data_IF_908490621186
#
_entry.id   IF_908490621186
#
_cell.length_a   1.000
_cell.length_b   1.000
_cell.length_c   1.000
_cell.angle_alpha   90.00
_cell.angle_beta   90.00
_cell.angle_gamma   90.00
#
_symmetry.space_group_name_H-M   'P 1'
#
loop_
_entity.id
_entity.type
_entity.pdbx_description
1 polymer ?
#
# COMPACT_ATOMS: atom_id res chain seq x y z
N UNK A 1 30.54 18.33 -1.22
CA UNK A 1 30.06 17.61 0.37
C UNK A 1 29.76 15.96 -0.60
N UNK A 2 30.63 15.11 0.41
CA UNK A 2 30.52 13.93 0.15
C UNK A 2 29.33 13.09 0.51
N UNK A 3 28.03 12.89 -0.30
CA UNK A 3 27.01 11.81 -0.13
C UNK A 3 27.58 10.85 0.94
N UNK A 4 27.04 10.22 1.60
CA UNK A 4 27.43 8.80 2.64
C UNK A 4 27.41 7.52 1.57
N UNK A 5 27.82 7.28 1.51
CA UNK A 5 28.08 5.63 0.74
C UNK A 5 27.01 4.57 1.65
N UNK A 6 26.11 5.05 2.09
CA UNK A 6 25.43 4.24 2.76
C UNK A 6 23.93 3.92 1.69
N UNK A 7 23.68 2.88 1.33
CA UNK A 7 22.20 2.62 0.59
C UNK A 7 21.62 3.29 1.64
N UNK A 8 20.49 3.63 0.89
CA UNK A 8 19.35 4.59 1.24
C UNK A 8 17.99 3.39 2.12
N UNK A 9 17.92 3.56 3.23
CA UNK A 9 16.93 2.79 3.86
C UNK A 9 15.68 2.81 3.62
N UNK A 10 14.63 2.00 3.38
CA UNK A 10 13.44 2.18 3.07
C UNK A 10 12.73 1.93 4.35
N UNK A 11 11.56 2.51 4.14
CA UNK A 11 9.98 2.08 5.22
C UNK A 11 10.17 0.23 5.17
N UNK A 12 10.19 -0.08 3.66
CA UNK A 12 10.17 -1.66 3.69
C UNK A 12 11.29 -2.24 4.46
N UNK A 13 12.67 -1.88 4.50
CA UNK A 13 13.49 -2.71 5.19
C UNK A 13 13.73 -1.97 6.49
N UNK A 14 13.40 -1.08 7.08
CA UNK A 14 12.45 -1.31 8.80
C UNK A 14 11.80 -2.09 8.76
N UNK A 15 10.80 -2.32 8.64
CA UNK A 15 9.60 -3.00 8.61
C UNK A 15 10.17 -4.59 8.64
N UNK A 16 10.66 -4.62 7.58
CA UNK A 16 11.50 -6.51 7.12
C UNK A 16 12.09 -6.49 8.25
N UNK A 17 13.02 -5.77 8.76
CA UNK A 17 14.31 -5.75 10.32
C UNK A 17 13.53 -6.33 11.44
N UNK A 18 12.07 -5.65 11.71
CA UNK A 18 11.36 -5.78 12.76
C UNK A 18 10.70 -7.36 12.66
N UNK A 19 10.25 -7.56 11.49
CA UNK A 19 9.66 -8.46 11.11
C UNK A 19 10.01 -10.06 11.59
N UNK A 20 11.76 -9.40 10.81
CA UNK A 20 12.92 -10.86 11.32
C UNK A 20 12.93 -10.81 12.89
N UNK A 21 13.08 -9.85 13.57
CA UNK A 21 14.17 -9.28 15.25
C UNK A 21 12.32 -10.27 16.19
N UNK A 22 10.86 -9.51 15.49
CA UNK A 22 9.92 -9.46 16.76
C UNK A 22 8.90 -9.95 15.97
N UNK A 23 8.66 -11.18 15.09
CA UNK A 23 7.78 -11.63 14.63
C UNK A 23 6.01 -11.05 15.25
N UNK A 24 6.21 -11.75 16.51
CA UNK A 24 5.28 -12.26 17.03
C UNK A 24 4.90 -10.87 17.79
N UNK A 25 5.23 -9.47 17.95
CA UNK A 25 4.86 -8.23 18.43
C UNK A 25 3.62 -7.92 17.58
N UNK A 26 2.90 -7.07 18.45
CA UNK A 26 2.07 -6.33 17.75
C UNK A 26 2.52 -5.19 17.28
N UNK A 27 2.12 -5.14 15.44
CA UNK A 27 2.37 -4.29 14.81
C UNK A 27 1.20 -2.80 14.70
N UNK A 28 -0.60 -3.97 14.32
CA UNK A 28 -1.45 -2.56 14.39
C UNK A 28 -2.57 -3.17 15.31
N UNK A 29 -3.32 -2.62 15.87
CA UNK A 29 -4.15 -2.81 16.73
C UNK A 29 -5.60 -2.19 15.95
N UNK A 30 -6.15 -3.41 15.58
CA UNK A 30 -7.85 -2.75 15.14
C UNK A 30 -8.92 -3.64 16.00
N UNK A 31 -9.94 -2.43 15.98
CA UNK A 31 -10.98 -2.78 16.87
C UNK A 31 -10.52 -4.03 17.88
N UNK A 32 -10.88 -5.13 17.71
CA UNK A 32 -10.82 -6.33 19.12
C UNK A 32 -9.27 -7.15 18.14
N UNK A 33 -8.98 -7.18 17.06
CA UNK A 33 -7.96 -7.88 16.70
C UNK A 33 -6.76 -6.80 16.59
N UNK A 34 -5.73 -7.76 16.99
CA UNK A 34 -4.20 -7.93 16.87
C UNK A 34 -3.04 -8.29 15.86
N UNK A 35 -2.80 -7.67 15.04
CA UNK A 35 -1.82 -7.64 14.07
C UNK A 35 -0.03 -7.81 14.12
N UNK A 36 0.56 -8.70 14.07
CA UNK A 36 1.80 -8.95 14.82
C UNK A 36 2.49 -8.86 13.28
N UNK A 37 3.56 -8.36 13.55
CA UNK A 37 4.68 -8.35 12.30
C UNK A 37 4.78 -9.08 11.44
N UNK A 38 4.57 -10.54 12.02
CA UNK A 38 4.16 -11.65 10.82
C UNK A 38 2.79 -11.65 10.54
N UNK A 39 2.30 -11.74 10.96
CA UNK A 39 0.68 -11.65 10.02
C UNK A 39 0.89 -10.09 9.32
N UNK A 40 1.45 -9.55 9.19
CA UNK A 40 1.27 -8.46 7.86
C UNK A 40 2.38 -8.40 7.44
N UNK A 41 3.39 -9.09 7.30
CA UNK A 41 4.57 -9.91 6.39
C UNK A 41 3.95 -10.97 5.06
N UNK A 42 2.88 -11.76 6.21
CA UNK A 42 2.81 -12.72 5.11
C UNK A 42 1.52 -12.28 3.91
N UNK A 43 0.42 -11.35 4.97
CA UNK A 43 -0.87 -10.83 3.93
C UNK A 43 -0.07 -10.47 2.94
N UNK A 44 0.87 -9.15 3.31
CA UNK A 44 1.47 -8.15 2.23
C UNK A 44 2.15 -9.19 1.29
N UNK A 45 2.71 -10.07 2.20
CA UNK A 45 3.65 -11.16 0.70
C UNK A 45 2.54 -11.47 -0.43
N UNK A 46 0.78 -12.25 0.51
CA UNK A 46 0.03 -12.70 -0.29
C UNK A 46 -0.10 -11.45 -1.45
N UNK A 47 -0.66 -10.39 -1.06
CA UNK A 47 -0.99 -9.24 -2.01
C UNK A 47 0.06 -9.11 -2.32
N UNK A 48 1.34 -8.93 -2.81
CA UNK A 48 2.07 -8.59 -3.53
C UNK A 48 2.01 -9.56 -5.09
N UNK A 49 1.65 -10.64 -4.44
CA UNK A 49 1.56 -11.89 -5.47
C UNK A 49 0.91 -11.73 -6.26
N UNK A 50 0.03 -11.69 -5.51
CA UNK A 50 -1.79 -11.20 -6.31
C UNK A 50 -1.85 -10.05 -7.20
N UNK A 51 -1.05 -8.93 -6.67
CA UNK A 51 -1.07 -7.65 -7.67
C UNK A 51 0.18 -8.25 -8.73
N UNK A 52 0.81 -8.91 -8.60
CA UNK A 52 2.29 -8.97 -9.73
C UNK A 52 1.71 -9.60 -10.70
N UNK A 53 0.60 -10.94 -9.97
CA UNK A 53 0.36 -12.15 -11.44
C UNK A 53 -1.32 -11.78 -11.56
N UNK A 54 -1.86 -11.22 -11.23
CA UNK A 54 -3.42 -10.59 -11.56
C UNK A 54 -3.43 -10.03 -12.18
N UNK A 55 -2.95 -8.74 -11.77
CA UNK A 55 -2.94 -7.15 -12.17
C UNK A 55 -1.62 -6.58 -12.80
N UNK A 56 -0.74 -7.41 -13.36
CA UNK A 56 0.43 -7.20 -14.16
C UNK A 56 1.42 -6.14 -13.37
N UNK A 57 1.04 -5.69 -12.08
CA UNK A 57 1.97 -4.74 -11.81
C UNK A 57 3.45 -5.19 -12.04
N UNK A 58 4.13 -4.05 -12.09
CA UNK A 58 5.77 -3.96 -12.39
C UNK A 58 6.32 -2.76 -11.67
N UNK A 59 8.01 -2.85 -11.37
CA UNK A 59 8.37 -1.75 -10.32
C UNK A 59 8.53 -0.17 -10.85
N UNK A 60 8.03 1.18 -10.33
CA UNK A 60 8.17 1.77 -10.93
C UNK A 60 6.47 2.49 -11.34
N UNK A 61 5.54 1.45 -11.47
CA UNK A 61 4.24 1.98 -11.69
C UNK A 61 3.15 2.56 -10.03
N UNK A 62 3.00 3.76 -10.61
CA UNK A 62 2.18 4.22 -9.41
C UNK A 62 0.47 3.35 -9.25
N UNK A 63 0.00 3.38 -8.23
CA UNK A 63 -1.46 2.74 -7.75
C UNK A 63 -1.88 3.65 -7.03
N UNK A 64 -2.81 4.14 -7.01
CA UNK A 64 -3.75 4.72 -6.28
C UNK A 64 -4.91 3.91 -5.06
N UNK A 65 -4.86 4.07 -4.39
CA UNK A 65 -5.37 3.28 -3.15
C UNK A 65 -6.68 4.12 -2.68
N UNK A 66 -7.92 3.42 -2.78
CA UNK A 66 -8.97 4.28 -2.41
C UNK A 66 -9.86 3.39 -1.11
N UNK A 67 -8.76 2.81 -0.31
CA UNK A 67 -9.49 2.39 0.67
C UNK A 67 -9.84 3.18 2.04
N UNK A 68 -10.86 2.53 3.17
CA UNK A 68 -10.87 3.35 5.01
C UNK A 68 -9.88 3.16 5.38
N UNK A 69 -9.41 3.47 6.26
CA UNK A 69 -8.98 3.20 7.72
C UNK A 69 -9.41 1.80 8.18
N UNK A 70 -8.73 0.43 7.91
CA UNK A 70 -8.82 -0.81 7.71
C UNK A 70 -7.33 -1.60 7.90
N UNK A 71 -6.83 -2.85 8.27
CA UNK A 71 -5.83 -2.98 7.99
C UNK A 71 -5.04 -3.54 7.36
N UNK A 72 -5.91 -3.48 5.92
CA UNK A 72 -5.94 -3.58 4.71
C UNK A 72 -4.93 -2.77 3.73
N UNK A 73 -5.08 -1.61 4.42
CA UNK A 73 -4.43 -0.43 3.94
C UNK A 73 -3.22 -0.42 3.79
N UNK A 74 -2.45 -0.87 5.50
CA UNK A 74 -0.94 -1.24 5.53
C UNK A 74 -0.44 -2.53 4.76
N UNK A 75 -1.38 -3.96 4.61
CA UNK A 75 -0.14 -4.70 3.96
C UNK A 75 -0.69 -4.40 2.52
N UNK A 76 -1.60 -3.75 1.77
CA UNK A 76 -1.44 -3.18 0.53
C UNK A 76 -0.51 -1.92 0.18
N UNK A 77 0.05 -0.86 0.89
CA UNK A 77 1.43 -0.58 0.94
C UNK A 77 2.61 -1.13 1.04
N UNK A 78 2.55 -2.10 1.95
CA UNK A 78 4.13 -3.26 1.92
C UNK A 78 3.55 -3.52 1.23
N UNK A 79 2.18 -4.54 0.42
CA UNK A 79 2.80 -4.92 -1.03
C UNK A 79 2.87 -4.14 -2.11
N UNK A 80 2.61 -2.96 -2.53
CA UNK A 80 3.07 -2.23 -3.49
C UNK A 80 4.68 -1.82 -3.09
N UNK A 81 5.17 -1.61 -1.67
CA UNK A 81 6.54 -1.34 -1.90
C UNK A 81 7.37 -2.58 -1.85
N UNK A 82 6.88 -3.88 -1.94
CA UNK A 82 7.67 -5.16 -1.80
C UNK A 82 7.76 -5.55 -3.55
N UNK A 83 6.91 -4.68 -4.48
CA UNK A 83 7.05 -4.53 -5.73
C UNK A 83 7.59 -3.35 -6.16
N UNK A 84 7.89 -2.50 -5.63
CA UNK A 84 8.52 -1.11 -5.95
C UNK A 84 7.83 -0.20 -6.82
N UNK A 85 6.35 -0.46 -6.38
CA UNK A 85 5.43 0.45 -6.64
C UNK A 85 5.59 1.43 -6.04
N UNK A 86 4.66 2.66 -6.28
CA UNK A 86 4.34 3.61 -5.52
C UNK A 86 2.58 3.94 -5.46
N UNK A 87 2.23 3.79 -4.34
CA UNK A 87 1.30 4.18 -3.85
C UNK A 87 0.62 5.83 -3.74
N UNK A 88 -0.24 5.92 -4.22
CA UNK A 88 -0.93 7.11 -4.21
C UNK A 88 -2.31 7.25 -3.26
N UNK A 89 -1.87 7.81 -1.70
CA UNK A 89 -2.90 7.83 -1.11
C UNK A 89 -4.50 8.18 -1.39
N UNK A 90 -5.48 7.79 -1.38
CA UNK A 90 -6.89 8.67 -1.87
C UNK A 90 -7.47 8.47 -0.56
N UNK A 91 -8.09 9.59 0.07
CA UNK A 91 -8.88 9.73 0.93
C UNK A 91 -9.91 9.05 0.60
N UNK A 92 -10.96 8.29 0.96
CA UNK A 92 -11.90 7.40 1.17
C UNK A 92 -13.03 9.05 1.70
N UNK A 93 -13.06 9.70 2.13
CA UNK A 93 -13.69 10.70 2.20
C UNK A 93 -13.77 11.39 1.43
N UNK A 94 -12.69 11.83 0.47
CA UNK A 94 -13.06 12.81 -0.62
C UNK A 94 -14.21 12.21 -1.81
N UNK A 95 -14.80 14.06 -2.39
CA UNK A 95 -16.32 13.08 -3.72
C UNK A 95 -16.21 14.01 -4.42
N UNK A 96 -16.92 13.68 -5.71
CA UNK A 96 -17.52 14.42 -6.52
C UNK A 96 -15.53 14.85 -7.40
N UNK A 97 -15.57 16.19 -8.21
CA UNK A 97 -14.51 16.96 -8.57
C UNK A 97 -12.97 16.76 -7.70
N UNK A 98 -13.04 16.86 -6.65
CA UNK A 98 -11.60 16.56 -5.81
C UNK A 98 -11.56 15.37 -5.67
N UNK A 99 -11.89 14.31 -5.81
CA UNK A 99 -11.82 13.20 -6.12
C UNK A 99 -10.97 12.83 -7.32
N UNK A 100 -12.13 13.00 -8.12
CA UNK A 100 -11.61 13.06 -10.18
C UNK A 100 -10.30 13.97 -10.03
N UNK A 101 -10.24 15.38 -9.55
CA UNK A 101 -9.05 15.76 -9.83
C UNK A 101 -7.45 14.56 -8.66
N UNK A 102 -7.46 14.28 -8.47
CA UNK A 102 -6.82 12.99 -7.15
C UNK A 102 -6.57 12.27 -7.87
N UNK A 103 -7.23 11.83 -8.36
CA UNK A 103 -7.31 10.16 -9.32
C UNK A 103 -6.31 10.77 -10.53
N UNK A 104 -6.66 12.05 -11.14
CA UNK A 104 -6.02 12.21 -12.36
C UNK A 104 -4.80 12.68 -11.81
N UNK A 105 -4.26 13.00 -11.06
CA UNK A 105 -3.30 13.47 -10.22
C UNK A 105 -2.31 12.80 -10.22
N UNK A 106 -2.95 11.63 -9.87
CA UNK A 106 -1.81 10.66 -9.18
C UNK A 106 -1.17 9.69 -10.50
N UNK A 107 -1.83 9.64 -11.65
CA UNK A 107 -1.52 9.26 -12.76
C UNK A 107 -1.17 7.35 -12.77
N UNK A 108 -2.02 6.76 -11.76
CA UNK A 108 -2.05 5.71 -11.07
C UNK A 108 -2.33 4.34 -12.56
N UNK A 109 -1.66 3.29 -12.66
CA UNK A 109 -1.77 2.32 -13.74
C UNK A 109 -2.92 1.40 -13.17
N UNK A 110 -3.27 1.56 -11.86
CA UNK A 110 -4.39 1.08 -11.58
C UNK A 110 -5.25 1.48 -10.29
N UNK A 111 -6.27 1.41 -10.05
CA UNK A 111 -6.93 1.79 -8.50
C UNK A 111 -7.27 0.65 -7.86
N UNK A 112 -6.96 0.37 -6.74
CA UNK A 112 -7.05 -0.59 -5.82
C UNK A 112 -8.56 -0.07 -4.85
N UNK A 113 -9.70 -0.26 -4.86
CA UNK A 113 -10.73 0.25 -4.24
C UNK A 113 -11.79 -0.56 -3.27
N UNK A 114 -12.01 -0.64 -2.12
CA UNK A 114 -12.81 -1.34 -1.37
C UNK A 114 -14.45 -1.62 -1.73
N UNK A 115 -14.78 -2.87 -1.95
CA UNK A 115 -15.79 -2.99 -2.83
C UNK A 115 -17.27 -2.15 -2.28
N UNK A 116 -17.64 -1.81 -1.01
CA UNK A 116 -18.53 -0.04 -0.69
C UNK A 116 -17.78 0.80 -1.03
N UNK A 117 -16.50 1.07 -1.52
CA UNK A 117 -16.27 2.58 -2.23
C UNK A 117 -16.36 3.04 -3.81
N UNK A 118 -17.37 3.86 -3.77
CA UNK A 118 -17.84 3.27 -5.46
C UNK A 118 -16.70 4.81 -5.69
N UNK A 119 -15.73 4.85 -6.81
CA UNK A 119 -15.39 5.92 -7.42
C UNK A 119 -16.58 6.21 -8.58
N UNK A 120 -16.30 7.82 -8.86
CA UNK A 120 -17.21 8.27 -9.78
C UNK A 120 -17.26 7.61 -11.05
N UNK A 121 -18.02 7.43 -11.85
CA UNK A 121 -18.36 7.50 -12.80
C UNK A 121 -17.14 8.51 -14.20
N UNK A 122 -16.14 7.28 -15.02
CA UNK A 122 -15.59 8.06 -15.43
C UNK A 122 -14.49 7.72 -16.10
N UNK A 123 -14.07 8.13 -17.42
CA UNK A 123 -12.33 7.54 -17.83
C UNK A 123 -11.57 7.93 -16.92
N UNK A 124 -10.40 7.00 -16.36
CA UNK A 124 -9.34 7.66 -15.27
C UNK A 124 -8.12 7.24 -15.98
#
# INVERSE_FOLDING_TARGET
RRFNRRPAVTLLDVFQAHARRRPRWPLLLFQDEVYTYEDMDRRSNRAARVFSRRLGLRPGQAVAVFLPNEPAYVWTWLALAKLGCLMACLNCNVRARALQHAVAAARAALVLASPGERLPPGRW
#
